data_IF_599845253017
#
_entry.id   IF_599845253017
#
_cell.length_a   1.000
_cell.length_b   1.000
_cell.length_c   1.000
_cell.angle_alpha   90.00
_cell.angle_beta   90.00
_cell.angle_gamma   90.00
#
_symmetry.space_group_name_H-M   'P 1'
#
loop_
_entity.id
_entity.type
_entity.pdbx_description
1 polymer ?
#
# COMPACT_ATOMS: atom_id res chain seq x y z
N UNK A 1 5.80 21.26 2.74
CA UNK A 1 6.00 20.63 1.71
C UNK A 1 5.41 18.95 2.00
N UNK A 2 4.03 18.72 2.47
CA UNK A 2 3.89 17.35 2.73
C UNK A 2 3.98 16.21 1.81
N UNK A 3 5.05 15.01 2.18
CA UNK A 3 4.03 13.38 1.37
C UNK A 3 3.00 12.93 2.15
N UNK A 4 2.45 12.47 1.06
CA UNK A 4 1.44 11.56 1.39
C UNK A 4 1.35 10.37 0.83
N UNK A 5 1.60 9.05 1.43
CA UNK A 5 1.55 7.96 1.14
C UNK A 5 -0.08 7.42 1.25
N UNK A 6 -0.47 7.52 -0.47
CA UNK A 6 -1.93 6.51 -0.16
C UNK A 6 -1.63 5.09 -0.60
N UNK A 7 -2.02 4.29 -0.29
CA UNK A 7 -2.23 2.90 0.07
C UNK A 7 -3.44 1.79 0.06
N UNK A 8 -3.47 1.59 -0.91
CA UNK A 8 -4.79 0.18 -1.06
C UNK A 8 -4.58 -1.22 -1.09
N UNK A 9 -5.03 -1.95 -0.24
CA UNK A 9 -5.15 -3.38 -0.38
C UNK A 9 -6.30 -4.22 -0.98
N UNK A 10 -5.83 -5.42 -1.86
CA UNK A 10 -6.84 -5.85 -2.28
C UNK A 10 -6.16 -7.12 -2.56
N UNK A 11 -7.24 -8.15 -1.84
CA UNK A 11 -7.19 -9.57 -1.56
C UNK A 11 -7.68 -10.52 -2.24
N UNK A 12 -6.89 -11.61 -2.95
CA UNK A 12 -7.75 -12.03 -3.82
C UNK A 12 -7.51 -13.66 -3.24
N UNK A 13 -9.09 -13.80 -3.04
CA UNK A 13 -9.32 -15.21 -2.18
C UNK A 13 -10.70 -16.49 -3.52
N UNK A 14 -9.49 -17.55 -3.61
CA UNK A 14 -9.67 -18.75 -4.73
C UNK A 14 -9.57 -18.04 -6.07
N UNK A 15 -8.76 -17.17 -6.51
CA UNK A 15 -8.74 -16.66 -7.54
C UNK A 15 -9.78 -15.74 -7.99
N UNK A 16 -10.66 -15.02 -7.17
CA UNK A 16 -11.58 -13.62 -7.20
C UNK A 16 -10.89 -12.84 -6.81
N UNK A 17 -10.48 -11.21 -7.41
CA UNK A 17 -10.29 -10.24 -6.76
C UNK A 17 -11.55 -9.82 -5.63
N UNK A 18 -11.28 -9.23 -4.62
CA UNK A 18 -12.43 -8.60 -3.40
C UNK A 18 -12.21 -7.28 -3.88
N UNK A 19 -13.34 -6.46 -3.73
CA UNK A 19 -13.25 -4.63 -3.65
C UNK A 19 -12.12 -4.57 -2.28
N UNK A 20 -11.42 -3.55 -2.43
CA UNK A 20 -10.60 -3.16 -1.92
C UNK A 20 -10.82 -2.70 -0.69
N UNK A 21 -10.99 -3.55 0.42
CA UNK A 21 -11.44 -2.94 1.51
C UNK A 21 -10.64 -1.56 2.03
N UNK A 22 -9.79 -1.20 2.08
CA UNK A 22 -9.58 -0.07 2.71
C UNK A 22 -8.27 0.85 1.95
N UNK A 23 -8.59 2.46 1.99
CA UNK A 23 -7.57 3.08 1.52
C UNK A 23 -7.11 4.21 3.00
N UNK A 24 -5.75 3.81 3.03
CA UNK A 24 -5.35 4.65 3.91
C UNK A 24 -4.25 5.57 3.33
N UNK A 25 -4.18 7.11 4.25
CA UNK A 25 -3.54 8.15 3.63
C UNK A 25 -2.63 8.04 4.95
N UNK A 26 -0.96 8.34 4.89
CA UNK A 26 -0.03 8.94 5.73
C UNK A 26 0.71 9.80 5.06
N UNK A 27 0.81 10.69 5.99
CA UNK A 27 1.43 11.77 6.17
C UNK A 27 2.84 11.81 6.37
N UNK A 28 4.05 12.15 5.58
CA UNK A 28 5.18 12.13 5.58
C UNK A 28 6.16 13.74 5.96
N UNK A 29 7.18 13.50 6.61
CA UNK A 29 8.16 14.89 6.53
C UNK A 29 9.28 14.97 5.14
N UNK A 30 9.29 13.98 4.91
CA UNK A 30 9.95 13.95 3.12
C UNK A 30 9.70 12.81 2.72
N UNK A 31 9.95 13.24 1.15
CA UNK A 31 9.75 12.17 0.06
C UNK A 31 10.72 10.85 0.46
N UNK A 32 11.63 10.70 1.04
CA UNK A 32 12.85 9.31 1.17
C UNK A 32 12.03 8.39 2.10
N UNK A 33 11.30 9.07 3.33
CA UNK A 33 10.56 8.33 4.03
C UNK A 33 9.20 7.81 4.02
N UNK A 34 8.93 8.51 2.73
CA UNK A 34 7.30 8.22 2.12
C UNK A 34 7.61 7.13 1.21
N UNK A 35 8.66 7.02 0.79
CA UNK A 35 9.03 5.88 -0.60
C UNK A 35 9.63 4.66 0.30
N UNK A 36 10.20 4.88 1.26
CA UNK A 36 10.95 3.90 2.32
C UNK A 36 9.06 3.15 2.55
N UNK A 37 8.64 3.66 2.99
CA UNK A 37 7.07 3.25 3.68
C UNK A 37 6.62 2.73 2.80
N UNK A 38 6.29 3.37 1.68
CA UNK A 38 5.88 2.49 -0.01
C UNK A 38 6.36 0.98 -0.65
N UNK A 39 7.50 1.35 0.01
CA UNK A 39 8.42 -0.25 -0.59
C UNK A 39 8.31 -1.02 0.76
N UNK A 40 8.07 -0.62 2.30
CA UNK A 40 8.30 -1.83 2.95
C UNK A 40 6.93 -2.50 3.08
N UNK A 41 5.72 -1.68 2.97
CA UNK A 41 4.22 -2.27 2.44
C UNK A 41 4.16 -3.02 1.39
N UNK A 42 5.01 -2.68 0.42
CA UNK A 42 5.33 -3.41 -0.49
C UNK A 42 5.61 -5.03 -0.50
N UNK A 43 6.70 -4.90 0.53
CA UNK A 43 7.42 -6.37 0.83
C UNK A 43 6.73 -6.53 1.90
N UNK A 44 6.32 -6.53 3.12
CA UNK A 44 5.12 -6.80 4.10
C UNK A 44 4.29 -7.58 3.13
N UNK A 45 3.24 -6.99 2.19
CA UNK A 45 1.88 -7.13 1.71
C UNK A 45 2.56 -8.55 0.47
N UNK A 46 3.66 -8.62 -0.12
CA UNK A 46 4.41 -10.11 -1.07
C UNK A 46 4.26 -11.05 -0.30
N UNK A 47 4.09 -11.13 1.26
CA UNK A 47 4.59 -12.10 1.78
C UNK A 47 2.92 -13.04 1.61
N UNK A 48 2.61 -13.91 1.31
CA UNK A 48 1.29 -14.33 1.16
C UNK A 48 0.85 -15.17 2.31
N UNK A 49 -0.32 -15.13 2.93
CA UNK A 49 -1.23 -15.25 4.36
C UNK A 49 -2.14 -16.37 3.41
N UNK A 50 -1.87 -17.48 4.20
CA UNK A 50 -1.80 -18.40 3.64
C UNK A 50 -2.43 -18.78 2.06
N UNK A 51 -3.52 -19.50 1.71
CA UNK A 51 -4.15 -19.22 0.39
C UNK A 51 -4.54 -18.20 -0.38
N UNK A 52 -4.41 -17.19 0.78
CA UNK A 52 -4.83 -16.08 -0.39
C UNK A 52 -3.18 -14.37 -0.77
N UNK A 53 -3.63 -14.75 -2.04
CA UNK A 53 -2.87 -13.63 -2.60
C UNK A 53 -3.14 -12.29 -2.27
N UNK A 54 -2.16 -11.65 -1.96
CA UNK A 54 -2.27 -10.04 -1.35
C UNK A 54 -1.83 -9.42 -2.14
N UNK A 55 -2.63 -8.00 -2.96
CA UNK A 55 -1.99 -7.21 -3.30
C UNK A 55 -2.01 -5.35 -3.12
N UNK A 56 -1.14 -5.00 -3.31
CA UNK A 56 -0.77 -3.70 -2.22
C UNK A 56 -0.55 -2.90 -3.78
N UNK A 57 -1.75 -1.83 -3.70
CA UNK A 57 -0.69 -0.09 -4.39
C UNK A 57 -0.78 0.66 -3.50
N UNK A 58 1.18 0.72 -3.21
CA UNK A 58 1.04 2.16 -2.31
C UNK A 58 1.63 3.31 -3.39
N UNK A 59 1.64 4.41 -2.91
CA UNK A 59 1.92 5.79 -3.97
C UNK A 59 2.02 6.90 -3.41
N UNK A 60 3.46 7.47 -3.30
CA UNK A 60 3.87 8.90 -2.96
C UNK A 60 3.60 9.62 -3.63
N UNK A 61 3.34 10.90 -3.19
CA UNK A 61 2.57 11.79 -4.20
C UNK A 61 2.57 13.20 -3.00
N UNK A 62 3.49 14.42 -3.40
CA UNK A 62 3.57 15.63 -3.03
C UNK A 62 2.09 16.27 -2.53
N UNK A 63 2.01 16.66 -1.48
CA UNK A 63 0.68 17.65 -1.51
C UNK A 63 1.12 18.98 -1.29
N UNK A 64 0.19 19.56 -2.64
CA UNK A 64 0.62 21.33 -3.07
C UNK A 64 0.31 22.20 -1.78
#
# INVERSE_FOLDING_TARGET
>A
MDWVLIFSLQWVVAGTPTAPTTWTNVDYASQELCENAAKALKAEMEKPIADSETYVRAVCVQRK
#
